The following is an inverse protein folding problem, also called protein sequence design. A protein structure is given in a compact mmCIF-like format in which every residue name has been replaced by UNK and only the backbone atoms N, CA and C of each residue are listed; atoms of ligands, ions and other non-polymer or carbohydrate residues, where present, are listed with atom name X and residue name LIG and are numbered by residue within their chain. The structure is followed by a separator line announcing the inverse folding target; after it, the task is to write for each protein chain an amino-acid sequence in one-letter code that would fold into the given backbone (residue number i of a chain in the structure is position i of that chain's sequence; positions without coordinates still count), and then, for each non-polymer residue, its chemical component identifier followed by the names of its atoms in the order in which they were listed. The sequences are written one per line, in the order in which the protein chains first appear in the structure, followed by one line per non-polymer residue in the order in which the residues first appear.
data_IF_955290316363
#
_entry.id   IF_955290316363
#
_cell.length_a   1.000
_cell.length_b   1.000
_cell.length_c   1.000
_cell.angle_alpha   90.00
_cell.angle_beta   90.00
_cell.angle_gamma   90.00
#
_symmetry.space_group_name_H-M   'P 1'
#
loop_
_entity.id
_entity.type
_entity.pdbx_description
1 polymer ?
#
# COMPACT_ATOMS: atom_id res chain seq x y z
N UNK A 1 -7.97 28.74 20.70
CA UNK A 1 -8.22 28.18 19.46
C UNK A 1 -6.60 27.64 18.78
N UNK A 2 -5.33 28.35 19.24
CA UNK A 2 -4.46 28.23 18.94
C UNK A 2 -4.24 26.85 19.42
N UNK A 3 -4.16 26.83 20.75
CA UNK A 3 -3.75 25.58 21.43
C UNK A 3 -4.44 24.13 20.75
N UNK A 4 -5.75 24.23 20.21
CA UNK A 4 -6.14 22.83 19.23
C UNK A 4 -5.62 22.95 17.74
N UNK A 5 -5.30 23.80 17.55
CA UNK A 5 -4.46 24.31 16.23
C UNK A 5 -3.11 23.32 16.46
N UNK A 6 -2.28 23.42 17.11
CA UNK A 6 -1.39 23.22 17.21
C UNK A 6 -1.43 21.79 17.58
N UNK A 7 -2.19 21.26 18.53
CA UNK A 7 -2.18 19.50 18.65
C UNK A 7 -2.84 19.34 16.89
N UNK A 8 -3.47 19.81 16.38
CA UNK A 8 -4.02 19.26 15.06
C UNK A 8 -2.58 19.22 13.86
N UNK A 9 -1.80 20.13 14.19
CA UNK A 9 -0.84 20.28 13.16
C UNK A 9 0.01 18.92 13.79
N UNK A 10 0.48 18.93 15.12
CA UNK A 10 0.95 17.69 15.46
C UNK A 10 0.56 16.47 14.98
N UNK A 11 -0.80 16.16 14.99
CA UNK A 11 -1.37 15.17 14.15
C UNK A 11 -0.54 14.68 12.91
N UNK A 12 -0.80 15.66 12.06
CA UNK A 12 -0.28 15.96 10.44
C UNK A 12 1.20 15.25 10.75
N UNK A 13 1.75 15.54 11.33
CA UNK A 13 3.19 16.00 11.43
C UNK A 13 3.73 14.45 11.52
N UNK A 14 2.31 13.64 12.43
CA UNK A 14 2.64 12.06 12.85
C UNK A 14 2.20 11.67 11.51
N UNK A 15 1.21 11.56 10.87
CA UNK A 15 1.01 11.15 9.64
C UNK A 15 2.05 11.08 8.49
N UNK A 16 2.91 12.33 8.61
CA UNK A 16 4.16 12.65 7.47
C UNK A 16 5.23 11.22 8.25
N UNK A 17 5.28 10.91 9.06
CA UNK A 17 6.26 10.26 9.70
C UNK A 17 6.32 8.66 8.98
N UNK A 18 4.81 8.47 9.45
CA UNK A 18 4.27 7.70 9.20
C UNK A 18 3.71 7.14 7.95
N UNK A 19 3.86 7.96 6.78
CA UNK A 19 4.21 8.13 5.60
C UNK A 19 5.77 7.79 4.75
N UNK A 20 6.79 8.40 5.44
CA UNK A 20 8.32 7.79 5.53
C UNK A 20 8.06 6.61 5.63
N UNK A 21 7.82 5.99 6.80
CA UNK A 21 7.78 4.55 6.64
C UNK A 21 7.11 3.71 5.91
N UNK A 22 6.08 4.13 5.34
CA UNK A 22 5.27 3.62 4.24
C UNK A 22 6.45 3.39 2.78
N UNK A 23 6.73 4.69 2.87
CA UNK A 23 7.95 4.60 1.35
C UNK A 23 9.00 3.06 1.59
N UNK A 24 9.51 3.21 2.97
CA UNK A 24 10.99 2.01 3.09
C UNK A 24 9.94 0.59 2.96
N UNK A 25 8.96 0.36 3.59
CA UNK A 25 7.95 -0.43 3.75
C UNK A 25 7.85 -1.09 1.95
N UNK A 26 7.74 -0.22 0.80
CA UNK A 26 7.54 -0.42 0.21
C UNK A 26 8.47 -0.54 -0.74
N UNK A 27 9.79 -0.20 -0.30
CA UNK A 27 11.12 -0.53 -1.13
C UNK A 27 10.97 -2.24 -0.96
N UNK A 28 11.39 -2.29 0.44
CA UNK A 28 11.25 -3.70 1.10
C UNK A 28 10.27 -4.84 0.36
N UNK A 29 9.01 -4.66 0.25
CA UNK A 29 8.23 -5.29 0.00
C UNK A 29 8.49 -5.89 -1.65
N UNK A 30 8.58 -4.34 -2.58
CA UNK A 30 8.98 -4.84 -3.80
C UNK A 30 10.26 -5.90 -4.10
N UNK A 31 11.48 -5.42 -3.11
CA UNK A 31 12.70 -6.42 -3.23
C UNK A 31 12.12 -7.89 -2.61
N UNK A 32 11.20 -8.24 -1.59
CA UNK A 32 11.01 -9.52 -1.26
C UNK A 32 10.17 -10.12 -2.40
N UNK A 33 9.21 -9.60 -3.20
CA UNK A 33 7.87 -10.36 -4.10
C UNK A 33 9.23 -10.21 -5.23
N UNK A 34 9.97 -9.52 -5.73
CA UNK A 34 11.07 -9.66 -6.64
C UNK A 34 11.92 -11.22 -6.43
N UNK A 35 12.36 -11.20 -5.52
CA UNK A 35 13.45 -12.28 -4.92
C UNK A 35 12.40 -13.25 -4.96
N UNK A 36 10.77 -13.70 -4.27
CA UNK A 36 10.29 -14.55 -4.31
C UNK A 36 9.88 -15.07 -5.87
N UNK A 37 9.21 -14.04 -6.84
CA UNK A 37 9.04 -14.48 -8.08
C UNK A 37 10.52 -14.57 -8.88
N UNK A 38 11.13 -14.55 -8.32
CA UNK A 38 12.70 -15.22 -9.40
C UNK A 38 12.85 -16.29 -8.63
N UNK A 39 12.70 -17.23 -7.53
CA UNK A 39 12.56 -18.58 -7.21
C UNK A 39 11.61 -19.21 -7.67
N UNK A 40 9.94 -19.01 -7.63
CA UNK A 40 9.07 -19.16 -8.20
C UNK A 40 9.41 -20.02 -9.63
N UNK A 41 10.24 -18.80 -10.50
CA UNK A 41 10.21 -19.07 -11.91
C UNK A 41 11.52 -19.81 -12.09
N UNK A 42 12.62 -20.11 -10.91
CA UNK A 42 13.52 -21.30 -11.51
C UNK A 42 13.01 -22.38 -10.58
N UNK A 43 12.18 -22.54 -9.99
CA UNK A 43 11.46 -23.74 -9.29
C UNK A 43 11.11 -24.39 -10.52
N UNK A 44 10.80 -23.92 -11.33
CA UNK A 44 9.79 -24.85 -12.83
C UNK A 44 11.36 -25.32 -13.78
N UNK A 45 12.65 -24.56 -13.78
CA UNK A 45 13.61 -24.88 -14.14
C UNK A 45 14.31 -26.35 -13.41
N UNK A 46 14.59 -26.08 -12.01
CA UNK A 46 14.72 -27.06 -11.50
C UNK A 46 13.98 -28.21 -10.98
N UNK A 47 12.67 -28.20 -11.41
CA UNK A 47 12.08 -29.75 -11.46
C UNK A 47 12.29 -30.01 -12.70
N UNK A 48 13.16 -30.35 -13.86
CA UNK A 48 13.46 -30.70 -14.93
C UNK A 48 14.83 -31.52 -15.08
N UNK A 49 14.79 -32.56 -14.45
CA UNK A 49 16.12 -33.34 -14.35
C UNK A 49 17.27 -33.03 -15.48
N UNK A 50 16.30 -32.92 -17.22
CA UNK A 50 17.30 -32.76 -17.79
C UNK A 50 18.68 -31.78 -17.88
N UNK A 51 17.99 -30.46 -16.84
CA UNK A 51 18.96 -29.32 -17.20
C UNK A 51 20.00 -29.64 -16.15
N UNK A 52 20.19 -30.85 -15.54
CA UNK A 52 21.37 -31.45 -14.52
C UNK A 52 22.50 -31.44 -15.32
N UNK A 53 22.81 -31.82 -16.79
CA UNK A 53 23.62 -32.62 -17.61
C UNK A 53 24.15 -33.97 -16.81
N UNK A 54 25.75 -33.71 -16.93
CA UNK A 54 26.55 -34.33 -16.00
C UNK A 54 25.98 -35.16 -14.43
N UNK A 55 25.46 -33.93 -13.82
CA UNK A 55 25.45 -34.37 -12.66
C UNK A 55 24.14 -34.94 -12.58
N UNK A 56 22.92 -35.66 -13.40
CA UNK A 56 21.81 -36.34 -13.73
C UNK A 56 22.60 -37.94 -12.60
N UNK A 57 24.04 -38.31 -12.86
CA UNK A 57 24.47 -38.86 -12.12
C UNK A 57 24.22 -39.17 -10.30
N UNK A 58 23.90 -38.36 -10.29
CA UNK A 58 23.77 -38.12 -8.51
C UNK A 58 22.69 -38.10 -8.64
N UNK A 59 22.16 -39.48 -7.40
CA UNK A 59 20.55 -39.25 -6.76
C UNK A 59 20.50 -37.94 -6.47
N UNK A 60 18.89 -38.03 -5.70
CA UNK A 60 18.87 -37.13 -5.07
C UNK A 60 18.82 -35.45 -4.88
N UNK A 61 19.87 -35.19 -6.41
CA UNK A 61 20.39 -33.88 -6.71
C UNK A 61 19.08 -32.74 -6.47
N UNK A 62 18.59 -33.25 -7.54
CA UNK A 62 16.86 -32.47 -7.90
C UNK A 62 15.80 -32.05 -6.49
N UNK A 63 16.44 -33.09 -5.50
CA UNK A 63 15.61 -33.14 -4.81
C UNK A 63 16.09 -32.20 -3.73
N UNK A 64 17.28 -32.53 -3.49
CA UNK A 64 18.25 -31.43 -2.40
C UNK A 64 18.49 -30.09 -3.10
N UNK A 65 18.67 -29.98 -4.40
CA UNK A 65 18.35 -28.06 -4.84
C UNK A 65 16.66 -27.85 -4.64
N UNK A 66 15.62 -28.85 -4.70
CA UNK A 66 14.18 -28.00 -4.58
C UNK A 66 14.29 -27.85 -3.40
N UNK A 67 14.60 -28.70 -2.33
CA UNK A 67 14.21 -28.35 -1.09
C UNK A 67 15.06 -27.22 -0.54
N UNK A 68 16.34 -26.45 -0.71
CA UNK A 68 16.73 -25.14 -0.63
C UNK A 68 16.24 -24.18 -1.31
N UNK A 69 15.20 -24.40 -2.29
CA UNK A 69 14.96 -23.42 -3.00
C UNK A 69 13.32 -23.13 -2.43
N UNK A 70 12.91 -24.16 -1.84
CA UNK A 70 11.15 -24.10 -1.42
C UNK A 70 11.54 -23.43 0.18
N UNK A 71 12.47 -23.72 1.07
CA UNK A 71 12.85 -23.06 2.14
C UNK A 71 13.80 -21.88 2.55
N UNK A 72 14.51 -21.90 0.95
CA UNK A 72 14.62 -19.78 0.67
C UNK A 72 13.48 -19.11 0.39
N UNK A 73 12.10 -19.66 -0.41
CA UNK A 73 11.31 -18.98 -0.81
C UNK A 73 9.69 -18.88 0.61
N UNK A 74 10.14 -19.68 1.56
CA UNK A 74 9.54 -19.79 2.92
C UNK A 74 9.52 -18.58 3.69
N UNK A 75 11.29 -18.85 3.47
CA UNK A 75 11.70 -17.85 4.42
C UNK A 75 11.35 -15.96 4.17
N UNK A 76 11.44 -15.86 3.00
CA UNK A 76 11.09 -14.64 1.91
C UNK A 76 9.53 -14.29 2.15
N UNK A 77 8.60 -15.40 1.93
CA UNK A 77 7.20 -15.25 2.16
C UNK A 77 7.14 -15.07 3.60
N UNK A 78 7.49 -15.54 5.01
CA UNK A 78 7.29 -14.80 6.25
C UNK A 78 7.84 -13.61 6.10
N UNK A 79 9.15 -13.39 5.96
CA UNK A 79 8.97 -11.77 5.78
C UNK A 79 8.19 -10.99 5.23
N UNK A 80 8.06 -11.12 4.17
CA UNK A 80 6.48 -10.81 3.33
C UNK A 80 5.14 -10.12 4.07
N UNK A 81 5.12 -11.72 4.75
CA UNK A 81 3.69 -11.56 6.03
C UNK A 81 4.16 -10.43 7.03
N UNK A 82 5.17 -10.52 7.50
CA UNK A 82 5.82 -9.13 8.60
C UNK A 82 5.74 -8.12 8.05
N UNK A 83 6.29 -8.03 6.66
CA UNK A 83 6.25 -6.45 5.95
C UNK A 83 4.84 -6.08 5.69
N UNK A 84 4.05 -7.09 5.32
CA UNK A 84 2.37 -6.74 5.71
C UNK A 84 1.61 -6.32 6.47
N UNK A 85 1.91 -6.79 8.05
CA UNK A 85 1.70 -6.49 9.34
C UNK A 85 1.98 -5.44 9.67
N UNK A 86 3.02 -4.46 9.11
CA UNK A 86 4.04 -3.35 9.63
C UNK A 86 3.40 -2.27 8.81
N UNK A 87 2.80 -2.37 7.55
CA UNK A 87 1.89 -1.95 6.91
C UNK A 87 0.45 -1.42 7.02
N UNK A 88 0.10 -2.73 7.79
CA UNK A 88 -1.41 -2.71 8.51
C UNK A 88 -1.26 -1.72 9.99
N UNK A 89 -0.15 -1.77 10.45
CA UNK A 89 0.22 -0.77 11.82
C UNK A 89 0.08 0.63 11.42
N UNK A 90 0.91 0.91 10.55
CA UNK A 90 0.48 2.34 9.96
C UNK A 90 -0.85 2.86 9.57
N UNK A 91 -1.68 1.88 8.56
CA UNK A 91 -3.09 2.25 8.15
C UNK A 91 -4.03 2.17 9.93
N UNK A 92 -3.53 1.14 10.69
CA UNK A 92 -4.38 1.72 11.83
C UNK A 92 -3.81 2.99 12.46
N UNK A 93 -2.76 3.02 12.49
CA UNK A 93 -1.94 4.46 13.33
C UNK A 93 -2.95 5.92 12.93
N UNK A 94 -3.02 5.91 11.26
CA UNK A 94 -3.60 7.10 10.47
C UNK A 94 -5.19 7.04 10.78
N UNK A 95 -5.72 5.74 10.80
CA UNK A 95 -7.21 5.85 11.40
C UNK A 95 -7.44 5.98 12.78
N UNK A 96 -6.90 5.92 13.59
CA UNK A 96 -6.44 6.15 15.44
C UNK A 96 -6.53 7.57 15.20
N UNK A 97 -5.43 8.43 14.51
CA UNK A 97 -5.25 9.97 14.55
C UNK A 97 -7.13 10.58 13.75
N UNK A 98 -7.24 10.18 12.90
CA UNK A 98 -8.50 10.51 12.46
C UNK A 98 -9.47 10.22 13.78
N UNK A 99 -9.48 9.01 14.41
CA UNK A 99 -11.14 8.86 15.10
C UNK A 99 -10.31 9.68 16.52
N UNK A 100 -9.39 9.75 16.80
CA UNK A 100 -9.07 10.62 17.69
C UNK A 100 -9.24 12.42 17.38
N UNK A 101 -8.83 12.44 16.17
CA UNK A 101 -9.36 13.93 15.38
C UNK A 101 -10.84 14.26 16.13
N UNK A 102 -11.87 13.43 15.28
CA UNK A 102 -13.09 13.74 15.45
C UNK A 102 -13.44 13.81 16.88
N UNK A 103 -12.91 12.63 18.04
CA UNK A 103 -13.64 12.62 19.47
C UNK A 103 -13.51 13.77 20.10
N UNK A 104 -12.26 14.26 19.81
CA UNK A 104 -11.63 15.94 20.11
C UNK A 104 -12.83 17.55 20.09
N UNK A 105 -13.10 16.75 18.60
CA UNK A 105 -14.11 17.98 17.98
C UNK A 105 -15.92 17.17 18.47
N UNK A 106 -15.99 15.92 18.73
CA UNK A 106 -17.42 15.95 19.32
C UNK A 106 -17.42 15.63 20.84
N UNK A 107 -16.54 15.79 21.82
CA UNK A 107 -16.76 15.36 23.08
C UNK A 107 -16.06 16.09 24.09
N UNK A 108 -15.30 17.26 23.73
CA UNK A 108 -14.73 18.12 24.91
C UNK A 108 -16.24 19.04 25.79
N UNK A 109 -15.60 19.54 26.46
CA UNK A 109 -16.53 20.23 27.70
C UNK A 109 -16.06 22.10 26.59
N UNK A 110 -15.22 21.88 26.22
CA UNK A 110 -15.23 23.02 24.82
C UNK A 110 -15.59 22.68 23.66
N UNK A 111 -16.70 22.01 23.07
CA UNK A 111 -17.44 21.89 21.48
C UNK A 111 -17.02 23.25 20.54
N UNK A 112 -16.44 23.50 19.80
CA UNK A 112 -15.98 24.54 19.06
C UNK A 112 -17.70 24.18 18.31
N UNK A 113 -18.14 25.68 18.29
CA UNK A 113 -19.35 25.77 17.40
C UNK A 113 -18.58 25.45 15.98
N UNK A 114 -19.90 25.16 15.08
CA UNK A 114 -19.94 24.98 13.35
C UNK A 114 -19.27 26.19 12.76
N UNK A 115 -19.34 27.24 13.01
CA UNK A 115 -18.87 28.65 12.65
C UNK A 115 -17.32 28.70 13.01
N UNK A 116 -16.81 28.15 14.30
CA UNK A 116 -15.26 28.04 14.21
C UNK A 116 -14.37 26.52 13.95
N UNK A 117 -15.24 25.34 13.16
CA UNK A 117 -14.90 24.39 12.60
C UNK A 117 -14.54 24.88 11.46
N UNK A 118 -15.55 25.75 10.87
CA UNK A 118 -15.28 26.19 9.35
C UNK A 118 -14.86 27.41 9.43
N UNK A 119 -14.26 27.92 10.29
CA UNK A 119 -13.25 29.24 10.21
C UNK A 119 -12.17 29.32 9.53
N UNK A 120 -11.98 29.73 8.27
CA UNK A 120 -10.60 29.70 7.56
C UNK A 120 -10.16 31.58 7.93
N UNK A 121 -8.58 31.32 8.09
CA UNK A 121 -7.88 32.44 8.67
C UNK A 121 -6.88 32.70 7.28
N UNK A 122 -7.69 33.27 6.48
CA UNK A 122 -6.49 33.55 4.99
C UNK A 122 -6.79 32.01 4.32
N UNK A 123 -5.75 31.62 3.16
CA UNK A 123 -5.29 31.02 2.98
C UNK A 123 -5.47 29.60 3.56
N UNK A 124 -5.60 29.22 4.79
CA UNK A 124 -5.22 27.94 5.51
C UNK A 124 -6.61 27.20 5.96
N UNK A 125 -6.17 25.96 5.69
CA UNK A 125 -7.65 24.65 5.81
C UNK A 125 -7.60 25.40 7.25
N UNK A 126 -9.15 24.87 7.07
CA UNK A 126 -10.27 24.90 7.94
C UNK A 126 -10.01 23.32 9.02
N UNK A 127 -10.65 23.36 10.32
CA UNK A 127 -10.06 22.48 11.24
C UNK A 127 -11.20 21.11 10.35
N UNK A 128 -12.26 21.28 9.74
CA UNK A 128 -13.30 20.58 9.03
C UNK A 128 -12.18 20.28 8.00
N UNK A 129 -11.86 21.17 7.04
CA UNK A 129 -11.15 20.30 6.02
C UNK A 129 -9.62 19.46 6.39
N UNK A 130 -9.32 19.56 7.46
CA UNK A 130 -8.18 18.76 7.87
C UNK A 130 -8.38 17.20 8.45
N UNK A 131 -9.83 17.35 8.71
CA UNK A 131 -10.49 15.94 9.73
C UNK A 131 -11.19 15.41 8.10
N UNK A 132 -11.78 16.01 7.01
CA UNK A 132 -11.92 15.49 5.78
C UNK A 132 -10.10 14.59 4.99
N UNK A 133 -9.35 15.22 4.99
CA UNK A 133 -8.59 15.00 4.53
C UNK A 133 -7.36 13.93 5.04
N UNK A 134 -7.83 14.05 6.72
CA UNK A 134 -6.65 12.96 7.45
C UNK A 134 -8.09 11.64 6.87
N UNK A 135 -9.08 11.49 6.79
CA UNK A 135 -10.12 10.46 6.53
C UNK A 135 -9.59 10.09 4.95
N UNK A 136 -9.56 11.15 4.18
CA UNK A 136 -9.06 10.48 2.21
C UNK A 136 -7.87 9.92 2.82
N UNK A 137 -6.68 10.22 3.61
CA UNK A 137 -5.62 9.37 3.86
C UNK A 137 -5.41 8.11 4.26
N UNK A 138 -6.62 7.81 4.68
CA UNK A 138 -6.91 6.70 5.52
C UNK A 138 -7.26 5.87 4.41
N UNK A 139 -8.34 6.63 3.77
CA UNK A 139 -9.00 5.60 2.86
C UNK A 139 -8.43 5.20 1.65
N UNK A 140 -7.05 5.96 1.45
CA UNK A 140 -6.26 5.63 0.66
C UNK A 140 -5.27 4.56 0.87
N UNK A 141 -4.88 4.91 1.97
CA UNK A 141 -3.58 3.45 2.46
C UNK A 141 -4.42 2.31 2.76
N UNK A 142 -5.36 2.68 3.59
CA UNK A 142 -6.12 1.41 3.61
C UNK A 142 -6.79 0.35 2.32
N UNK A 143 -6.95 1.24 1.54
CA UNK A 143 -7.43 0.40 -0.12
C UNK A 143 -5.74 -0.02 -0.76
N UNK A 144 -4.82 0.74 -0.56
CA UNK A 144 -3.56 0.43 -1.28
C UNK A 144 -2.95 -1.04 -0.42
N UNK A 145 -3.34 -1.09 1.03
CA UNK A 145 -2.90 -2.17 1.79
C UNK A 145 -3.24 -3.43 1.46
N UNK A 146 -4.92 -3.31 1.56
CA UNK A 146 -5.86 -4.08 0.57
C UNK A 146 -5.60 -4.92 -0.35
N UNK A 147 -4.88 -4.14 -1.64
CA UNK A 147 -3.98 -4.14 -2.81
C UNK A 147 -3.40 -5.33 -2.69
N UNK A 148 -2.44 -4.30 -1.86
CA UNK A 148 -0.57 -4.97 -1.54
C UNK A 148 -1.41 -6.55 -1.11
N UNK A 149 -1.94 -6.81 -0.08
CA UNK A 149 -2.39 -8.10 0.61
C UNK A 149 -3.00 -9.02 -0.26
N UNK A 150 -3.88 -8.63 -1.27
CA UNK A 150 -4.44 -9.41 -2.31
C UNK A 150 -3.21 -9.60 -3.60
N UNK A 151 -2.19 -9.20 -3.54
CA UNK A 151 -1.14 -9.64 -4.49
C UNK A 151 -0.57 -10.41 -3.89
N UNK A 152 0.05 -9.95 -2.67
CA UNK A 152 1.01 -10.99 -1.59
C UNK A 152 0.23 -12.47 -1.36
N UNK A 153 -1.44 -12.48 -1.39
CA UNK A 153 -1.84 -13.74 -1.23
C UNK A 153 -1.70 -14.24 -2.64
N UNK A 154 -1.85 -13.64 -3.98
CA UNK A 154 -1.65 -14.30 -5.12
C UNK A 154 -0.63 -15.17 -5.38
N UNK A 155 0.58 -14.12 -4.64
CA UNK A 155 1.86 -14.76 -4.64
C UNK A 155 2.04 -16.20 -4.76
N UNK A 156 1.34 -16.80 -2.97
CA UNK A 156 1.03 -17.73 -2.22
C UNK A 156 0.54 -19.02 -3.42
N UNK A 157 -0.59 -18.49 -4.02
CA UNK A 157 -1.06 -19.20 -5.13
C UNK A 157 -0.36 -19.31 -6.27
N UNK A 158 0.69 -18.63 -6.81
CA UNK A 158 1.23 -18.79 -7.68
C UNK A 158 2.46 -19.79 -7.56
N UNK A 159 2.66 -19.87 -6.53
CA UNK A 159 3.68 -20.93 -5.84
C UNK A 159 3.33 -22.32 -6.52
N UNK A 160 2.73 -22.33 -6.32
CA UNK A 160 1.80 -23.78 -7.18
C UNK A 160 1.02 -24.18 -8.88
N UNK A 161 1.00 -23.20 -9.65
CA UNK A 161 1.04 -23.00 -11.06
C UNK A 161 1.98 -21.87 -11.22
N UNK A 162 2.92 -21.54 -11.48
CA UNK A 162 3.59 -20.39 -11.73
C UNK A 162 3.72 -19.70 -13.41
N UNK A 163 3.31 -18.75 -13.60
CA UNK A 163 3.10 -17.80 -14.76
C UNK A 163 3.72 -16.42 -14.59
N UNK A 164 4.87 -16.59 -15.29
CA UNK A 164 6.06 -15.29 -15.57
C UNK A 164 5.15 -13.94 -15.80
N UNK A 165 4.24 -14.29 -16.75
CA UNK A 165 2.96 -12.89 -17.14
C UNK A 165 2.57 -12.32 -15.94
N UNK A 166 2.01 -13.33 -15.23
CA UNK A 166 1.10 -12.96 -13.86
C UNK A 166 2.15 -12.41 -12.66
N UNK A 167 3.08 -13.27 -12.53
CA UNK A 167 4.42 -12.48 -11.64
C UNK A 167 4.73 -11.29 -12.11
N UNK A 168 4.93 -11.08 -13.43
CA UNK A 168 5.41 -9.87 -13.99
C UNK A 168 4.25 -8.80 -13.86
N UNK A 169 2.88 -9.14 -13.84
CA UNK A 169 1.53 -8.00 -13.59
C UNK A 169 1.78 -7.69 -12.35
N UNK A 170 1.74 -8.67 -11.70
CA UNK A 170 1.60 -8.35 -9.92
C UNK A 170 2.69 -7.83 -9.78
N UNK A 171 3.89 -8.24 -10.16
CA UNK A 171 5.37 -7.20 -9.41
C UNK A 171 4.87 -5.70 -9.87
N UNK A 172 4.06 -5.44 -11.46
CA UNK A 172 3.81 -4.03 -11.86
C UNK A 172 2.98 -3.41 -10.89
N UNK A 173 2.20 -4.23 -10.36
CA UNK A 173 0.90 -3.64 -9.82
C UNK A 173 1.15 -3.00 -8.47
N UNK A 174 2.35 -3.61 -8.08
CA UNK A 174 2.98 -3.46 -6.50
C UNK A 174 4.53 -2.08 -6.99
N UNK A 175 4.41 -1.75 -8.00
CA UNK A 175 5.33 -0.82 -8.67
C UNK A 175 4.38 0.67 -8.79
N UNK A 176 3.68 0.50 -9.56
CA UNK A 176 2.65 1.15 -9.85
C UNK A 176 1.74 1.91 -8.31
N UNK A 177 2.64 2.46 -7.70
CA UNK A 177 2.04 3.11 -6.72
C UNK A 177 0.81 4.61 -7.23
N UNK A 178 0.06 5.05 -6.64
CA UNK A 178 -0.33 5.89 -6.57
C UNK A 178 0.52 6.70 -6.21
N UNK A 179 0.64 8.01 -7.30
CA UNK A 179 1.66 9.03 -6.87
C UNK A 179 1.35 10.45 -5.70
N UNK A 180 1.87 9.99 -4.53
CA UNK A 180 1.92 11.12 -4.02
C UNK A 180 2.94 12.13 -3.92
N UNK A 181 2.42 13.01 -4.16
CA UNK A 181 3.62 14.12 -4.46
C UNK A 181 4.89 14.04 -3.02
N UNK A 182 5.74 14.13 -3.24
CA UNK A 182 6.56 14.66 -1.92
C UNK A 182 6.77 15.63 -1.55
N UNK A 183 6.06 16.49 -2.51
CA UNK A 183 7.44 18.18 -2.34
C UNK A 183 5.80 19.46 -2.32
N UNK A 184 5.09 19.06 -2.59
CA UNK A 184 3.48 20.05 -2.55
C UNK A 184 3.44 20.44 -1.09
N UNK A 185 4.31 21.14 -0.35
CA UNK A 185 4.57 21.33 1.17
C UNK A 185 2.02 22.09 0.82
N UNK A 186 1.37 21.43 1.57
CA UNK A 186 0.23 22.28 2.68
C UNK A 186 -0.29 23.40 2.50
N UNK A 187 -0.26 23.46 1.10
CA UNK A 187 -1.51 24.33 0.36
C UNK A 187 -2.20 24.65 -1.00
N UNK A 188 -1.38 22.97 -1.63
CA UNK A 188 -2.47 22.38 -2.98
C UNK A 188 -2.83 21.58 -2.61
N UNK A 189 -3.05 20.54 -1.36
CA UNK A 189 -3.31 18.97 -1.07
C UNK A 189 -4.57 19.05 -0.90
N UNK A 190 -5.54 20.11 -0.54
CA UNK A 190 -6.59 20.44 -0.46
C UNK A 190 -8.02 20.93 -1.55
N UNK A 191 -7.09 20.75 -2.91
CA UNK A 191 -8.05 21.11 -4.20
C UNK A 191 -7.33 20.43 -5.63
N UNK A 192 -5.90 20.00 -5.79
CA UNK A 192 -6.06 19.30 -6.82
C UNK A 192 -5.91 17.81 -6.30
N UNK A 193 -5.74 17.22 -5.66
CA UNK A 193 -5.66 15.70 -5.22
C UNK A 193 -7.39 15.77 -4.79
N UNK A 194 -8.10 15.95 -4.86
CA UNK A 194 -9.48 15.38 -4.81
C UNK A 194 -10.12 16.00 -6.47
N UNK A 195 -9.81 16.67 -6.53
CA UNK A 195 -9.88 16.55 -8.15
C UNK A 195 -9.21 15.37 -9.13
N UNK A 196 -7.73 15.15 -9.25
CA UNK A 196 -7.04 14.00 -9.40
C UNK A 196 -7.65 12.62 -9.36
N UNK A 197 -8.35 12.62 -8.26
CA UNK A 197 -8.72 11.35 -7.51
C UNK A 197 -9.63 11.12 -8.34
N UNK A 198 -10.59 11.97 -7.94
CA UNK A 198 -12.16 11.80 -8.60
C UNK A 198 -11.86 11.46 -10.40
N UNK A 199 -10.84 12.34 -11.09
CA UNK A 199 -10.42 12.35 -12.69
C UNK A 199 -10.23 11.21 -13.25
N UNK A 200 -9.34 10.26 -11.86
CA UNK A 200 -8.74 9.11 -12.69
C UNK A 200 -9.37 7.73 -12.06
N UNK A 201 -10.22 7.85 -10.74
CA UNK A 201 -11.31 6.35 -10.69
C UNK A 201 -12.14 6.96 -11.65
N UNK A 202 -12.98 7.71 -12.27
CA UNK A 202 -14.36 7.89 -13.05
C UNK A 202 -14.05 7.46 -14.36
N UNK A 203 -12.76 7.97 -14.96
CA UNK A 203 -12.62 7.36 -16.04
C UNK A 203 -12.32 6.21 -16.64
N UNK A 204 -12.16 5.31 -15.15
CA UNK A 204 -11.63 3.78 -15.68
C UNK A 204 -12.69 3.06 -15.62
N UNK A 205 -13.64 3.67 -14.27
CA UNK A 205 -14.99 2.76 -14.55
C UNK A 205 -15.90 2.71 -15.32
N UNK A 206 -15.88 4.24 -16.08
CA UNK A 206 -16.81 4.56 -17.38
C UNK A 206 -16.19 4.35 -18.84
N UNK A 207 -15.41 4.12 -18.72
CA UNK A 207 -14.45 3.03 -20.39
C UNK A 207 -14.65 0.96 -19.77
N UNK A 208 -15.28 0.90 -18.85
CA UNK A 208 -15.75 -0.49 -18.73
C UNK A 208 -17.25 -0.59 -18.69
N UNK A 209 -18.10 0.19 -18.36
CA UNK A 209 -19.42 0.07 -18.58
C UNK A 209 -20.03 0.70 -20.09
N UNK A 210 -19.00 1.36 -21.33
CA UNK A 210 -19.45 1.90 -22.55
C UNK A 210 -18.93 0.44 -23.32
N UNK A 211 -18.00 -0.45 -22.87
CA UNK A 211 -17.53 -1.44 -23.86
C UNK A 211 -18.45 -2.68 -23.24
N UNK A 212 -19.74 -2.79 -22.62
CA UNK A 212 -20.50 -3.60 -22.37
C UNK A 212 -22.02 -3.68 -22.91
N UNK A 213 -22.01 -2.44 -23.27
CA UNK A 213 -23.46 -2.28 -23.94
C UNK A 213 -23.26 -1.79 -25.22
N UNK A 214 -22.31 -2.51 -25.87
CA UNK A 214 -22.07 -1.63 -27.74
C UNK A 214 -21.25 -2.99 -27.96
N UNK A 215 -21.87 -4.33 -28.56
CA UNK A 215 -21.56 -5.03 -29.52
C UNK A 215 -22.38 -6.93 -29.50
#
# INVERSE_FOLDING_TARGET
MEAMVKKYQQKLWKVRDEKNHWDDLQSRLLSQFRNASSIIERLQVIQDSKNYGSLHCMDDIVNVVLTKQVESLEVILVSMKKTMEEFHGIVLSIEKIHRDGRQQIKGGSSKPSAKQLQQRVGIKPSLADCLDGLMVLYDMHHLEYRLKASVVSALSTLTFKPSASDLCALQQLLVDQPNIPKDEGMHRTQMIELQLIQRNIWTKHEKREILVVGH
#
